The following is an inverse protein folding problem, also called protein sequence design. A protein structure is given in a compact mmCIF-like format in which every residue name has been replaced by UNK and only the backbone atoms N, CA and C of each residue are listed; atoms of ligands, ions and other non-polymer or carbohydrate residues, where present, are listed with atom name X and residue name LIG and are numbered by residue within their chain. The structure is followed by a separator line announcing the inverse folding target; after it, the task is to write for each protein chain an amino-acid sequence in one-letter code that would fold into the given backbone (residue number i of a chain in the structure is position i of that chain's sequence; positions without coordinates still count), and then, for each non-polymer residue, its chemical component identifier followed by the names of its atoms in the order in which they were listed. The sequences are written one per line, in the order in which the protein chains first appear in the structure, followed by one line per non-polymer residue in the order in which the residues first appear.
data_IF_258556327508
#
_entry.id   IF_258556327508
#
_cell.length_a   1.000
_cell.length_b   1.000
_cell.length_c   1.000
_cell.angle_alpha   90.00
_cell.angle_beta   90.00
_cell.angle_gamma   90.00
#
_symmetry.space_group_name_H-M   'P 1'
#
loop_
_entity.id
_entity.type
_entity.pdbx_description
1 polymer ?
#
# COMPACT_ATOMS: atom_id res chain seq x y z
N UNK A 1 14.38 -11.92 3.06
CA UNK A 1 13.53 -12.85 2.42
C UNK A 1 12.73 -13.39 3.04
N UNK A 2 11.35 -12.87 3.12
CA UNK A 2 10.27 -13.56 4.41
C UNK A 2 9.49 -14.83 3.36
N UNK A 3 9.15 -15.98 3.78
CA UNK A 3 9.17 -16.98 3.16
C UNK A 3 7.80 -17.72 4.36
N UNK A 4 6.91 -17.71 3.67
CA UNK A 4 5.68 -18.74 4.46
C UNK A 4 6.02 -19.63 4.78
N UNK A 5 5.61 -20.03 6.43
CA UNK A 5 5.42 -21.26 7.14
C UNK A 5 4.60 -21.84 6.71
N UNK A 6 3.85 -22.95 6.92
CA UNK A 6 2.76 -23.70 7.29
C UNK A 6 2.85 -25.24 7.82
N UNK A 7 2.05 -25.36 8.58
CA UNK A 7 2.09 -26.57 9.11
C UNK A 7 1.45 -27.55 8.31
N UNK A 8 2.10 -29.32 8.04
CA UNK A 8 1.72 -30.00 7.10
C UNK A 8 0.36 -30.25 7.59
N UNK A 9 -0.78 -30.37 6.52
CA UNK A 9 -2.21 -31.14 6.60
C UNK A 9 -2.64 -31.79 7.58
N UNK A 10 -1.60 -32.64 7.97
CA UNK A 10 -1.88 -34.25 8.15
C UNK A 10 -1.11 -34.28 9.87
N UNK A 11 -0.67 -33.17 10.23
CA UNK A 11 -0.01 -33.00 11.77
C UNK A 11 -1.45 -32.12 12.58
N UNK A 12 -1.62 -33.08 13.72
CA UNK A 12 -2.78 -33.20 14.28
C UNK A 12 -2.15 -33.30 15.37
N UNK A 13 -2.41 -31.56 15.96
CA UNK A 13 -1.74 -31.32 17.49
C UNK A 13 -3.17 -30.86 18.88
N UNK A 14 -3.38 -32.19 19.47
CA UNK A 14 -4.25 -32.06 20.56
C UNK A 14 -3.72 -30.69 21.32
N UNK A 15 -4.80 -29.72 22.16
CA UNK A 15 -4.88 -29.13 23.02
C UNK A 15 -3.82 -29.54 24.41
N UNK A 16 -2.72 -28.96 24.61
CA UNK A 16 -1.98 -29.13 25.64
C UNK A 16 -3.07 -28.88 27.34
N UNK A 17 -3.30 -30.60 27.94
CA UNK A 17 -4.16 -29.81 29.14
C UNK A 17 -2.94 -30.03 30.84
N UNK A 18 -1.91 -30.29 30.46
CA UNK A 18 -0.75 -30.45 31.54
C UNK A 18 -0.54 -29.28 32.09
N UNK A 19 -0.41 -28.54 31.10
CA UNK A 19 0.40 -26.81 31.11
C UNK A 19 1.85 -27.35 31.28
N UNK A 20 2.23 -28.39 31.04
CA UNK A 20 3.52 -28.59 31.42
C UNK A 20 4.02 -28.60 29.94
N UNK A 21 5.78 -28.61 29.56
CA UNK A 21 6.63 -28.36 28.10
C UNK A 21 6.06 -30.00 27.71
N UNK A 22 5.28 -29.62 26.29
CA UNK A 22 4.80 -30.74 25.44
C UNK A 22 6.49 -31.74 25.16
N UNK A 23 6.77 -32.41 25.53
CA UNK A 23 7.85 -33.25 25.18
C UNK A 23 7.97 -33.86 23.93
N UNK A 24 6.59 -33.57 22.98
CA UNK A 24 6.81 -33.80 21.85
C UNK A 24 7.09 -32.68 20.46
N UNK A 25 7.00 -31.36 21.11
CA UNK A 25 7.31 -30.56 20.33
C UNK A 25 8.43 -30.54 19.71
N UNK A 26 9.69 -30.91 19.75
CA UNK A 26 10.76 -31.53 18.96
C UNK A 26 10.25 -31.70 17.71
N UNK A 27 9.62 -32.97 17.87
CA UNK A 27 8.92 -33.89 16.99
C UNK A 27 7.92 -33.19 15.98
N UNK A 28 7.32 -32.09 16.77
CA UNK A 28 6.12 -31.32 16.09
C UNK A 28 6.63 -29.91 15.01
N UNK A 29 8.05 -29.72 15.29
CA UNK A 29 8.46 -28.55 14.79
C UNK A 29 8.77 -29.15 12.95
N UNK A 30 9.27 -30.26 12.92
CA UNK A 30 9.46 -31.07 11.59
C UNK A 30 8.04 -31.23 10.96
N UNK A 31 6.92 -30.88 11.48
CA UNK A 31 5.66 -30.76 10.72
C UNK A 31 5.46 -29.78 9.81
N UNK A 32 6.23 -28.59 10.43
CA UNK A 32 6.46 -27.31 9.59
C UNK A 32 7.57 -26.94 8.51
N UNK A 33 6.88 -26.55 7.29
CA UNK A 33 7.42 -26.33 5.71
C UNK A 33 7.26 -24.99 5.67
N UNK A 34 8.40 -24.44 5.33
CA UNK A 34 8.64 -23.56 3.97
C UNK A 34 7.90 -23.38 2.77
N UNK A 35 7.41 -22.72 2.05
CA UNK A 35 6.57 -22.31 1.29
C UNK A 35 6.98 -21.62 0.31
N UNK A 36 8.36 -22.36 -0.51
CA UNK A 36 8.50 -21.69 -1.52
C UNK A 36 7.99 -20.93 -2.83
N UNK A 37 8.54 -20.08 -3.72
CA UNK A 37 7.81 -19.31 -4.51
C UNK A 37 7.33 -20.21 -5.79
N UNK A 38 7.69 -21.55 -5.61
CA UNK A 38 7.46 -22.66 -6.38
C UNK A 38 6.52 -23.35 -6.07
N UNK A 39 5.90 -23.30 -4.72
CA UNK A 39 5.09 -24.67 -3.94
C UNK A 39 6.00 -25.45 -3.25
N UNK A 40 6.86 -25.41 -3.34
CA UNK A 40 7.81 -26.45 -2.73
C UNK A 40 8.22 -26.27 -1.15
N UNK A 41 7.67 -27.99 -0.33
CA UNK A 41 7.75 -27.58 0.98
C UNK A 41 9.11 -27.34 1.30
N UNK A 42 9.88 -27.36 1.92
CA UNK A 42 11.40 -27.07 2.67
C UNK A 42 11.45 -27.22 4.31
N UNK A 43 11.56 -28.05 5.11
CA UNK A 43 11.76 -28.22 6.32
C UNK A 43 12.40 -26.87 6.89
N UNK A 44 11.61 -26.76 8.30
CA UNK A 44 12.24 -25.44 8.52
C UNK A 44 13.67 -26.35 9.67
N UNK A 45 15.13 -25.61 9.21
CA UNK A 45 15.70 -26.22 10.24
C UNK A 45 15.69 -25.97 12.01
N UNK A 46 16.15 -26.74 12.64
CA UNK A 46 16.11 -26.92 13.97
C UNK A 46 16.46 -25.90 14.76
N UNK A 47 17.48 -24.57 14.35
CA UNK A 47 18.15 -23.29 14.58
C UNK A 47 17.33 -22.30 14.79
N UNK A 48 16.34 -21.93 13.69
CA UNK A 48 14.99 -21.42 13.51
C UNK A 48 14.20 -21.02 14.49
N UNK A 49 14.00 -22.24 15.24
CA UNK A 49 13.41 -21.75 16.33
C UNK A 49 13.54 -21.80 18.08
N UNK A 50 13.20 -21.04 18.56
CA UNK A 50 13.51 -20.91 20.05
C UNK A 50 14.18 -22.13 20.70
N UNK A 51 14.99 -21.80 21.22
CA UNK A 51 15.44 -23.07 22.27
C UNK A 51 14.61 -23.12 23.39
N UNK A 52 14.50 -24.06 23.59
CA UNK A 52 13.88 -24.99 25.27
C UNK A 52 12.48 -24.17 25.36
N UNK A 53 11.63 -23.68 23.68
CA UNK A 53 10.12 -23.04 23.81
C UNK A 53 9.36 -24.46 22.58
N UNK A 54 8.47 -24.83 23.50
CA UNK A 54 7.75 -24.40 24.49
C UNK A 54 7.63 -24.95 25.68
N UNK A 55 8.30 -23.74 26.60
CA UNK A 55 8.90 -24.16 28.46
C UNK A 55 7.33 -24.32 28.68
N UNK A 56 5.97 -24.08 28.49
CA UNK A 56 4.90 -23.66 29.34
C UNK A 56 3.46 -24.30 27.96
N UNK A 57 2.85 -24.97 27.74
CA UNK A 57 1.99 -24.83 27.44
C UNK A 57 0.31 -24.98 27.78
N UNK A 58 0.03 -24.30 28.84
CA UNK A 58 -1.05 -24.20 28.67
C UNK A 58 -2.15 -23.48 27.31
N UNK A 59 -3.07 -24.41 26.92
CA UNK A 59 -3.90 -23.94 25.71
C UNK A 59 -4.97 -24.78 25.88
N UNK A 60 -6.00 -23.91 25.78
CA UNK A 60 -7.56 -24.64 25.85
C UNK A 60 -7.57 -24.92 24.16
N UNK A 61 -6.88 -24.25 22.93
CA UNK A 61 -6.94 -24.49 21.35
C UNK A 61 -5.66 -25.20 21.27
N UNK A 62 -5.70 -25.76 19.83
CA UNK A 62 -4.89 -26.55 19.38
C UNK A 62 -3.84 -25.49 18.64
N UNK A 63 -2.47 -26.26 18.64
CA UNK A 63 -1.45 -25.30 18.18
C UNK A 63 -1.36 -25.31 16.76
N UNK A 64 -1.91 -24.09 15.99
CA UNK A 64 -2.15 -23.95 14.47
C UNK A 64 -1.43 -22.98 13.81
N UNK A 65 -0.42 -22.43 14.53
CA UNK A 65 0.01 -21.12 13.71
C UNK A 65 1.15 -21.13 14.50
N UNK A 66 2.66 -20.39 14.02
CA UNK A 66 3.66 -19.84 14.65
C UNK A 66 3.69 -18.36 14.72
N UNK A 67 4.48 -17.93 15.87
CA UNK A 67 4.96 -16.79 15.57
C UNK A 67 6.43 -16.50 15.77
N UNK A 68 6.66 -15.29 14.94
CA UNK A 68 7.99 -15.36 15.13
C UNK A 68 8.48 -14.12 16.41
N UNK A 69 9.30 -14.77 17.51
CA UNK A 69 10.33 -13.87 18.27
C UNK A 69 11.53 -13.58 18.24
N UNK A 70 11.91 -12.81 18.84
CA UNK A 70 13.61 -12.06 18.79
C UNK A 70 14.05 -13.21 18.80
N UNK A 71 14.21 -14.35 19.34
CA UNK A 71 14.80 -15.44 19.68
C UNK A 71 14.74 -16.73 18.51
N UNK A 72 13.75 -17.07 17.61
CA UNK A 72 13.41 -17.58 17.10
C UNK A 72 11.77 -18.26 16.59
N UNK A 73 11.39 -19.08 15.62
CA UNK A 73 10.19 -19.05 15.89
C UNK A 73 9.47 -20.09 17.28
N UNK A 74 8.10 -19.78 17.30
CA UNK A 74 7.59 -20.41 18.87
C UNK A 74 6.33 -20.80 17.89
N UNK A 75 5.96 -22.34 18.41
CA UNK A 75 4.19 -22.87 17.93
C UNK A 75 3.48 -22.17 18.86
N UNK A 76 2.86 -21.44 18.31
CA UNK A 76 1.44 -20.72 19.11
C UNK A 76 -0.18 -21.28 18.13
N UNK A 77 -0.84 -21.56 19.77
CA UNK A 77 -2.33 -21.89 19.15
C UNK A 77 -3.30 -20.82 18.37
N UNK A 78 -3.87 -20.97 17.54
CA UNK A 78 -4.48 -20.08 16.96
C UNK A 78 -5.22 -18.96 17.36
N UNK A 79 -5.70 -18.61 18.78
CA UNK A 79 -5.64 -17.24 19.75
C UNK A 79 -4.82 -16.69 20.12
N UNK A 80 -3.69 -16.66 19.77
CA UNK A 80 -2.48 -15.86 19.75
C UNK A 80 -2.49 -14.55 18.80
N UNK A 81 -3.45 -14.98 17.63
CA UNK A 81 -3.93 -14.23 16.63
C UNK A 81 -4.54 -12.95 17.51
N UNK A 82 -5.32 -13.23 18.31
CA UNK A 82 -5.88 -12.46 19.41
C UNK A 82 -4.88 -12.03 20.65
N UNK A 83 -4.40 -10.21 20.45
CA UNK A 83 -3.99 -10.15 21.50
C UNK A 83 -4.40 -10.09 23.03
N UNK A 84 -3.71 -10.93 23.83
CA UNK A 84 -4.02 -11.21 25.33
C UNK A 84 -3.23 -10.36 26.13
N UNK A 85 -4.17 -9.14 26.74
CA UNK A 85 -3.02 -8.38 27.68
C UNK A 85 -2.97 -8.99 28.96
N UNK A 86 -2.29 -9.55 29.42
CA UNK A 86 -2.04 -10.44 30.92
C UNK A 86 -1.94 -9.28 31.88
N UNK A 87 -3.06 -8.90 32.45
CA UNK A 87 -3.13 -7.97 33.23
C UNK A 87 -2.57 -8.39 34.75
N UNK A 88 -1.71 -8.07 35.77
CA UNK A 88 -1.78 -8.30 36.94
C UNK A 88 -2.10 -7.23 37.52
N UNK A 89 -3.27 -7.59 38.52
CA UNK A 89 -3.95 -6.69 39.38
C UNK A 89 -5.59 -6.72 39.02
N UNK A 90 -6.30 -5.76 39.48
CA UNK A 90 -7.24 -4.97 38.91
C UNK A 90 -7.24 -5.01 37.55
N UNK A 91 -8.05 -4.97 36.53
CA UNK A 91 -8.07 -4.76 34.81
C UNK A 91 -8.22 -2.97 35.10
N UNK A 92 -6.90 -2.43 34.40
CA UNK A 92 -7.31 -0.86 33.88
C UNK A 92 -8.93 -0.98 33.50
N UNK A 93 -9.42 0.08 34.47
CA UNK A 93 -10.64 0.81 34.14
C UNK A 93 -10.59 1.52 32.69
N UNK A 94 -10.98 0.88 31.90
CA UNK A 94 -10.39 0.97 30.15
C UNK A 94 -11.92 2.02 29.73
N UNK A 95 -11.73 3.13 29.07
CA UNK A 95 -13.10 3.50 28.65
C UNK A 95 -13.30 2.51 27.41
N UNK A 96 -14.80 2.16 27.08
CA UNK A 96 -15.39 1.42 25.98
C UNK A 96 -14.80 2.73 24.83
N UNK A 97 -13.94 2.14 23.93
CA UNK A 97 -14.03 2.45 22.97
C UNK A 97 -15.16 3.36 21.79
N UNK A 98 -14.99 4.69 21.75
CA UNK A 98 -16.04 5.35 20.56
C UNK A 98 -16.20 4.77 19.64
N UNK A 99 -17.16 3.70 19.26
CA UNK A 99 -17.92 2.51 18.46
C UNK A 99 -17.17 3.77 16.65
N UNK A 100 -17.54 4.62 16.58
CA UNK A 100 -16.93 5.68 15.31
C UNK A 100 -15.14 5.84 15.33
N UNK A 101 -14.73 5.44 16.47
CA UNK A 101 -13.22 5.76 16.03
C UNK A 101 -12.30 4.15 15.91
N UNK A 102 -13.37 3.28 15.36
CA UNK A 102 -13.35 2.04 14.41
C UNK A 102 -13.55 1.99 12.92
N UNK A 103 -14.61 3.48 13.18
CA UNK A 103 -14.79 3.30 11.08
C UNK A 103 -13.51 4.42 10.35
N UNK A 104 -13.76 3.78 9.02
CA UNK A 104 -12.85 4.86 8.49
C UNK A 104 -13.30 6.04 8.31
N UNK A 105 -12.45 7.61 8.01
CA UNK A 105 -12.68 8.72 8.46
C UNK A 105 -14.05 8.95 7.50
N UNK A 106 -14.03 8.37 6.67
CA UNK A 106 -15.39 8.91 5.97
C UNK A 106 -16.77 7.93 6.19
N UNK A 107 -16.59 7.39 7.19
CA UNK A 107 -17.35 6.53 7.75
C UNK A 107 -17.87 6.86 9.29
N UNK A 108 -19.11 6.26 9.75
CA UNK A 108 -19.89 6.46 11.10
C UNK A 108 -19.92 5.07 11.22
N UNK A 109 -20.12 5.21 12.41
CA UNK A 109 -21.11 4.12 12.92
C UNK A 109 -22.25 3.67 13.37
N UNK A 110 -23.09 3.22 12.07
CA UNK A 110 -24.50 2.85 12.56
C UNK A 110 -24.80 1.94 13.37
N UNK A 111 -25.32 2.19 14.47
CA UNK A 111 -26.33 1.45 15.94
C UNK A 111 -26.85 0.72 15.12
N UNK A 112 -27.89 0.55 14.02
CA UNK A 112 -29.05 0.03 13.88
C UNK A 112 -28.89 -1.27 12.82
N UNK A 113 -27.52 -0.93 12.50
CA UNK A 113 -27.02 -2.05 11.72
C UNK A 113 -25.94 -2.56 12.18
N UNK A 114 -25.20 -2.23 13.42
CA UNK A 114 -24.03 -2.75 13.96
C UNK A 114 -22.84 -2.78 13.73
N UNK A 115 -22.90 -1.96 12.44
CA UNK A 115 -21.52 -2.04 11.65
C UNK A 115 -21.17 -0.12 11.24
N UNK A 116 -20.07 0.21 10.55
CA UNK A 116 -19.83 1.39 10.04
C UNK A 116 -20.36 0.78 8.57
N UNK A 117 -20.51 2.71 8.11
CA UNK A 117 -21.47 3.01 6.82
C UNK A 117 -21.10 3.98 6.65
N UNK A 118 -20.22 3.90 5.58
CA UNK A 118 -19.69 4.88 4.37
C UNK A 118 -20.41 6.26 4.42
N UNK A 119 -20.40 7.46 4.58
CA UNK A 119 -21.08 8.63 4.86
C UNK A 119 -21.61 8.63 3.37
N UNK A 120 -21.17 8.58 1.80
CA UNK A 120 -21.62 8.34 1.14
C UNK A 120 -22.18 7.17 1.02
N UNK A 121 -23.39 6.92 -0.24
CA UNK A 121 -24.01 5.62 0.08
C UNK A 121 -23.38 5.27 -1.21
N UNK A 122 -23.13 3.57 -1.55
CA UNK A 122 -22.58 2.74 -2.32
C UNK A 122 -21.32 3.08 -2.56
N UNK A 123 -20.38 4.00 -1.49
CA UNK A 123 -19.31 3.98 -1.49
C UNK A 123 -17.83 3.07 -0.83
N UNK A 124 -18.88 2.05 -0.13
CA UNK A 124 -18.68 0.81 0.39
C UNK A 124 -17.71 0.32 -0.49
N UNK A 125 -16.03 -0.28 -0.57
CA UNK A 125 -15.43 -1.12 -1.29
C UNK A 125 -16.22 -2.34 -1.30
N UNK A 126 -16.42 -2.84 -0.11
CA UNK A 126 -17.01 -4.19 0.03
C UNK A 126 -18.48 -4.47 -1.16
N UNK A 127 -19.05 -3.33 -1.19
CA UNK A 127 -20.30 -3.53 -1.68
C UNK A 127 -19.83 -3.57 -3.20
N UNK A 128 -18.74 -2.44 -3.75
CA UNK A 128 -18.58 -2.42 -5.17
C UNK A 128 -17.92 -3.58 -5.37
N UNK A 129 -17.10 -4.13 -4.83
CA UNK A 129 -15.76 -5.17 -5.56
C UNK A 129 -16.20 -6.27 -4.08
N UNK A 130 -16.90 -7.12 -3.92
CA UNK A 130 -17.30 -8.09 -2.89
C UNK A 130 -16.27 -9.01 -3.01
N UNK A 131 -15.58 -9.70 -4.37
CA UNK A 131 -14.59 -10.26 -4.28
C UNK A 131 -12.87 -9.77 -3.81
N UNK A 132 -12.77 -8.90 -4.47
CA UNK A 132 -11.68 -8.03 -3.73
C UNK A 132 -11.53 -7.92 -2.40
N UNK A 133 -12.22 -7.31 -1.81
CA UNK A 133 -12.78 -6.28 -0.36
C UNK A 133 -13.02 -7.36 0.84
N UNK A 134 -13.54 -8.53 0.57
CA UNK A 134 -14.01 -9.60 1.07
C UNK A 134 -13.70 -9.62 2.63
N UNK A 135 -12.26 -9.53 2.83
CA UNK A 135 -11.93 -9.45 4.13
C UNK A 135 -12.11 -7.86 4.69
N UNK A 136 -12.25 -7.21 4.19
CA UNK A 136 -12.46 -5.95 5.06
C UNK A 136 -14.03 -5.90 5.47
N UNK A 137 -14.21 -5.58 6.62
CA UNK A 137 -15.94 -5.16 7.23
C UNK A 137 -16.37 -4.09 6.34
N UNK A 138 -17.18 -4.16 6.29
CA UNK A 138 -18.56 -2.82 5.73
C UNK A 138 -18.06 -1.42 6.56
N UNK A 139 -17.87 -0.59 6.08
CA UNK A 139 -17.69 0.95 6.28
C UNK A 139 -15.87 0.84 6.68
N UNK A 140 -15.36 0.00 6.58
CA UNK A 140 -13.88 0.19 6.72
C UNK A 140 -13.09 0.79 5.36
N UNK A 141 -13.44 0.37 4.35
CA UNK A 141 -12.85 1.29 3.18
C UNK A 141 -14.40 2.21 2.30
N UNK A 142 -14.18 3.25 2.16
CA UNK A 142 -14.87 4.48 1.60
C UNK A 142 -14.51 5.05 0.64
N UNK A 143 -14.91 4.50 -0.65
CA UNK A 143 -14.40 5.05 -1.84
C UNK A 143 -15.74 6.06 -2.11
N UNK A 144 -15.07 7.49 -1.69
CA UNK A 144 -15.89 8.59 -2.45
C UNK A 144 -15.70 9.45 -3.24
N UNK A 145 -15.44 9.09 -4.76
CA UNK A 145 -14.99 10.52 -5.68
C UNK A 145 -16.47 10.97 -6.26
N UNK A 146 -17.15 10.60 -5.54
CA UNK A 146 -18.98 11.00 -5.98
C UNK A 146 -19.35 12.20 -5.16
N UNK A 147 -19.26 12.90 -4.69
CA UNK A 147 -19.86 14.01 -3.68
C UNK A 147 -19.76 15.50 -4.46
N UNK A 148 -19.04 15.33 -5.59
CA UNK A 148 -19.92 16.24 -6.78
C UNK A 148 -19.32 16.75 -7.88
N UNK A 149 -20.13 17.45 -8.44
CA UNK A 149 -20.48 17.84 -10.11
C UNK A 149 -18.80 17.81 -10.40
N UNK A 150 -17.63 18.34 -9.85
CA UNK A 150 -16.51 18.56 -10.15
C UNK A 150 -15.74 17.33 -10.98
N UNK A 151 -15.31 17.57 -12.13
CA UNK A 151 -14.92 16.66 -13.06
C UNK A 151 -13.00 16.96 -12.32
N UNK A 152 -12.43 16.11 -12.03
CA UNK A 152 -11.25 15.64 -11.37
C UNK A 152 -9.93 14.99 -12.43
N UNK A 153 -8.88 16.06 -13.01
CA UNK A 153 -7.88 15.60 -13.71
C UNK A 153 -7.09 15.30 -12.32
N UNK A 154 -5.83 13.68 -13.15
CA UNK A 154 -5.51 12.93 -12.61
C UNK A 154 -3.95 12.58 -13.24
N UNK A 155 -2.77 13.51 -13.06
CA UNK A 155 -1.52 12.69 -13.59
C UNK A 155 -0.64 12.23 -12.90
N UNK A 156 -0.21 10.61 -13.05
CA UNK A 156 0.76 10.02 -12.08
C UNK A 156 2.26 10.40 -12.83
N UNK A 157 3.19 10.61 -11.76
CA UNK A 157 4.39 10.33 -12.48
C UNK A 157 4.83 8.69 -11.90
N UNK A 158 5.41 8.37 -12.80
CA UNK A 158 5.40 6.85 -12.36
C UNK A 158 6.84 6.52 -13.22
N UNK A 159 7.87 6.34 -12.18
CA UNK A 159 9.93 6.40 -11.72
C UNK A 159 10.22 4.74 -12.72
N UNK A 160 10.72 5.04 -13.86
CA UNK A 160 11.09 3.92 -14.82
C UNK A 160 12.56 3.91 -14.77
N UNK A 161 13.06 4.65 -13.77
CA UNK A 161 14.68 4.69 -13.64
C UNK A 161 15.33 3.37 -13.22
N UNK A 162 16.69 3.65 -13.03
CA UNK A 162 17.95 2.46 -13.00
C UNK A 162 17.91 2.07 -11.53
N UNK A 163 17.30 3.32 -10.36
CA UNK A 163 17.32 2.91 -9.11
C UNK A 163 15.86 2.29 -8.57
N UNK A 164 14.83 2.35 -9.09
CA UNK A 164 13.66 1.61 -9.27
C UNK A 164 14.00 0.35 -9.46
N UNK A 165 14.37 -0.08 -10.67
CA UNK A 165 14.22 -1.51 -11.10
C UNK A 165 13.10 -1.61 -11.82
N UNK A 166 13.42 -3.20 -12.43
CA UNK A 166 12.23 -3.48 -13.13
C UNK A 166 11.10 -3.83 -12.67
N UNK A 167 11.30 -4.58 -11.66
CA UNK A 167 10.40 -5.21 -10.49
C UNK A 167 9.36 -3.98 -9.37
N UNK A 168 10.38 -3.00 -9.53
CA UNK A 168 9.69 -1.80 -8.85
C UNK A 168 8.68 -1.28 -9.67
N UNK A 169 9.52 -1.10 -11.18
CA UNK A 169 8.27 -0.45 -11.92
C UNK A 169 7.19 -1.31 -12.19
N UNK A 170 7.40 -2.49 -12.55
CA UNK A 170 6.13 -3.72 -12.71
C UNK A 170 5.12 -3.15 -11.01
N UNK A 171 5.64 -3.26 -10.16
CA UNK A 171 4.76 -2.48 -8.89
C UNK A 171 4.20 -1.76 -9.15
N UNK A 172 4.53 -0.29 -9.58
CA UNK A 172 3.96 0.92 -9.70
C UNK A 172 3.22 0.67 -10.85
N UNK A 173 3.37 0.43 -11.90
CA UNK A 173 2.26 -0.15 -12.87
C UNK A 173 1.24 -0.54 -12.60
N UNK A 174 1.29 -1.83 -11.99
CA UNK A 174 -0.01 -2.41 -11.14
C UNK A 174 -0.53 -1.87 -10.69
N UNK A 175 0.34 -1.19 -9.53
CA UNK A 175 -0.23 0.30 -8.52
C UNK A 175 -1.22 0.81 -8.76
N UNK A 176 -0.58 1.47 -10.23
CA UNK A 176 -1.60 2.20 -10.18
C UNK A 176 -3.14 2.01 -11.82
N UNK A 177 -2.73 0.87 -11.92
CA UNK A 177 -3.83 0.06 -12.62
C UNK A 177 -4.57 -0.32 -11.28
N UNK A 178 -4.31 -0.65 -10.29
CA UNK A 178 -5.72 -0.80 -9.55
C UNK A 178 -6.05 0.70 -8.42
N UNK A 179 -5.17 1.43 -8.79
CA UNK A 179 -6.35 3.02 -8.36
C UNK A 179 -6.87 3.54 -9.51
N UNK A 180 -6.58 3.70 -10.77
CA UNK A 180 -7.09 4.05 -11.58
C UNK A 180 -8.50 2.86 -12.33
N UNK A 181 -8.37 1.51 -11.74
CA UNK A 181 -9.71 0.72 -11.86
C UNK A 181 -10.49 1.16 -10.79
N UNK A 182 -10.68 1.90 -9.15
CA UNK A 182 -11.20 1.80 -8.45
C UNK A 182 -11.75 3.39 -8.57
N UNK A 183 -11.41 4.22 -9.64
CA UNK A 183 -11.67 5.10 -10.35
C UNK A 183 -12.49 5.15 -11.30
N UNK A 184 -12.97 4.28 -12.16
CA UNK A 184 -13.19 3.79 -13.43
C UNK A 184 -15.11 4.84 -13.38
N UNK A 185 -15.40 4.22 -12.02
CA UNK A 185 -17.06 4.50 -12.21
C UNK A 185 -17.17 6.42 -11.74
N UNK A 186 -16.15 7.22 -11.98
CA UNK A 186 -16.22 8.26 -11.21
C UNK A 186 -15.73 9.41 -12.67
N UNK A 187 -16.12 10.92 -12.45
CA UNK A 187 -16.05 12.15 -13.35
C UNK A 187 -14.35 11.99 -13.19
N UNK A 188 -13.33 11.49 -13.08
CA UNK A 188 -11.80 11.20 -12.78
C UNK A 188 -11.10 11.11 -14.27
N UNK A 189 -10.95 12.08 -14.83
CA UNK A 189 -9.50 11.89 -15.89
C UNK A 189 -8.60 11.85 -15.56
N UNK A 190 -7.73 10.77 -16.43
CA UNK A 190 -6.40 10.18 -15.77
C UNK A 190 -5.14 10.29 -16.81
N UNK A 191 -4.19 10.27 -16.52
CA UNK A 191 -2.80 10.75 -18.09
C UNK A 191 -1.50 9.78 -16.51
N UNK A 192 -0.69 9.63 -17.54
CA UNK A 192 0.36 9.23 -16.83
C UNK A 192 1.60 9.55 -17.83
N UNK A 193 2.84 10.11 -16.96
CA UNK A 193 4.12 10.54 -17.48
C UNK A 193 5.43 9.24 -16.77
N UNK A 194 6.06 9.14 -17.74
CA UNK A 194 6.63 8.21 -16.85
C UNK A 194 8.11 8.74 -17.06
N UNK A 195 8.55 8.86 -15.88
CA UNK A 195 10.28 9.15 -15.11
C UNK A 195 11.14 8.47 -16.01
N UNK A 196 11.97 9.03 -16.67
CA UNK A 196 13.18 8.27 -18.03
C UNK A 196 13.72 9.42 -18.18
N UNK A 197 15.38 8.87 -18.64
CA UNK A 197 15.80 9.79 -19.59
C UNK A 197 16.03 9.46 -20.45
N UNK A 198 14.82 10.50 -21.43
CA UNK A 198 14.62 11.38 -21.53
C UNK A 198 12.97 10.65 -20.87
N UNK A 199 11.88 12.02 -20.07
CA UNK A 199 10.64 11.17 -19.65
C UNK A 199 9.70 11.25 -20.64
N UNK A 200 8.39 10.36 -20.59
CA UNK A 200 7.47 10.93 -22.20
C UNK A 200 6.38 10.82 -21.22
N UNK A 201 5.29 11.13 -21.83
CA UNK A 201 3.94 10.64 -21.97
C UNK A 201 3.51 9.22 -21.90
N UNK A 202 2.80 8.40 -20.72
CA UNK A 202 2.80 6.83 -21.34
C UNK A 202 1.65 6.96 -21.63
N UNK A 203 0.89 7.60 -20.99
CA UNK A 203 -0.86 7.66 -20.90
C UNK A 203 -1.10 9.12 -21.50
N UNK A 204 -1.77 9.17 -22.42
CA UNK A 204 -2.63 10.65 -22.66
C UNK A 204 -3.49 11.24 -21.41
N UNK A 205 -3.69 12.40 -20.94
CA UNK A 205 -4.85 12.97 -19.65
C UNK A 205 -6.00 12.68 -21.06
N UNK A 206 -6.84 11.40 -20.33
CA UNK A 206 -8.04 11.37 -21.04
C UNK A 206 -8.93 10.30 -20.15
N UNK A 207 -10.25 10.15 -20.69
CA UNK A 207 -11.01 9.04 -20.00
C UNK A 207 -10.85 7.94 -20.22
N UNK A 208 -10.52 6.54 -19.33
CA UNK A 208 -10.05 5.53 -19.97
C UNK A 208 -11.08 4.42 -19.20
N UNK A 209 -11.69 3.13 -20.09
CA UNK A 209 -12.10 2.12 -19.69
C UNK A 209 -11.26 1.15 -19.24
N UNK A 210 -11.24 0.19 -18.33
CA UNK A 210 -10.60 -1.14 -17.69
C UNK A 210 -9.74 -1.83 -19.21
N UNK A 211 -10.23 -1.94 -20.12
CA UNK A 211 -10.10 -2.54 -21.27
C UNK A 211 -8.63 -1.84 -21.80
N UNK A 212 -8.64 -0.27 -21.93
CA UNK A 212 -7.91 0.46 -22.62
C UNK A 212 -6.95 0.68 -21.62
N UNK A 213 -6.65 0.64 -20.24
CA UNK A 213 -6.16 0.48 -19.32
C UNK A 213 -5.31 -0.72 -19.10
N UNK A 214 -6.14 -1.89 -19.77
CA UNK A 214 -4.87 -3.10 -19.43
C UNK A 214 -4.27 -2.78 -20.82
N UNK A 215 -4.86 -2.68 -21.89
CA UNK A 215 -3.88 -2.42 -22.92
C UNK A 215 -2.79 -1.76 -22.65
N UNK A 216 -2.85 -0.70 -22.04
CA UNK A 216 -1.62 0.43 -22.14
C UNK A 216 -0.66 -0.33 -20.94
N UNK A 217 -0.81 -1.18 -19.60
CA UNK A 217 -0.06 -1.73 -19.06
C UNK A 217 0.77 -2.76 -19.91
N UNK A 218 -0.14 -3.65 -20.50
CA UNK A 218 0.85 -4.72 -21.43
C UNK A 218 1.93 -3.72 -22.09
N UNK A 219 1.37 -2.74 -22.81
CA UNK A 219 2.77 -2.16 -23.59
C UNK A 219 3.62 -1.57 -22.80
N UNK A 220 4.27 -1.13 -21.39
CA UNK A 220 4.85 -0.80 -20.76
C UNK A 220 5.94 -1.61 -20.94
N UNK A 221 6.80 -0.95 -20.88
CA UNK A 221 8.28 -1.59 -20.98
C UNK A 221 9.51 -1.07 -19.93
N UNK A 222 9.61 -1.55 -18.95
CA UNK A 222 11.22 -0.97 -18.03
C UNK A 222 12.18 -0.18 -18.93
N UNK A 223 12.66 0.92 -18.95
CA UNK A 223 13.54 1.61 -19.44
C UNK A 223 15.16 1.21 -18.98
N UNK A 224 15.19 1.25 -17.97
CA UNK A 224 16.58 1.36 -17.40
C UNK A 224 17.43 2.54 -18.11
N UNK A 225 16.94 3.31 -17.17
CA UNK A 225 17.52 4.90 -17.60
C UNK A 225 18.18 5.51 -16.50
N UNK A 226 18.82 6.89 -16.59
CA UNK A 226 18.87 8.14 -15.50
C UNK A 226 17.61 8.75 -15.15
N UNK A 227 17.83 9.69 -14.16
CA UNK A 227 16.36 10.29 -13.74
C UNK A 227 16.57 11.98 -14.03
N UNK A 228 15.24 11.95 -15.07
CA UNK A 228 15.04 13.22 -15.37
C UNK A 228 13.65 13.63 -15.09
N UNK A 229 13.66 14.18 -13.57
CA UNK A 229 12.63 14.77 -12.85
C UNK A 229 11.77 16.02 -13.49
N UNK A 230 12.73 16.90 -13.56
CA UNK A 230 12.90 18.11 -14.35
C UNK A 230 11.21 17.85 -15.72
N UNK A 231 11.88 17.03 -16.82
CA UNK A 231 11.26 16.83 -17.70
C UNK A 231 9.65 15.92 -17.48
N UNK A 232 9.70 15.08 -16.19
CA UNK A 232 8.70 14.66 -15.86
C UNK A 232 7.39 15.36 -15.47
N UNK A 233 8.33 16.24 -14.27
CA UNK A 233 7.49 17.38 -14.11
C UNK A 233 6.78 18.51 -14.69
N UNK A 234 7.28 19.25 -15.75
CA UNK A 234 7.17 19.87 -16.90
C UNK A 234 5.78 19.32 -17.43
N UNK A 235 5.94 18.00 -17.91
CA UNK A 235 4.85 17.14 -18.87
C UNK A 235 3.80 17.22 -18.18
N UNK A 236 3.63 16.57 -16.72
CA UNK A 236 2.34 16.85 -15.92
C UNK A 236 1.99 18.19 -15.42
N UNK A 237 3.03 18.86 -15.34
CA UNK A 237 2.21 20.74 -15.17
C UNK A 237 1.81 21.08 -16.98
N UNK A 238 2.31 21.10 -17.65
CA UNK A 238 1.80 20.79 -19.49
C UNK A 238 0.24 20.39 -19.36
N UNK A 239 0.25 18.96 -18.86
CA UNK A 239 -1.38 18.26 -18.91
C UNK A 239 -2.07 18.97 -18.21
N UNK A 240 -1.80 18.86 -16.96
CA UNK A 240 -3.22 19.44 -16.09
C UNK A 240 -3.10 21.38 -16.02
N UNK A 241 -1.76 21.65 -16.20
CA UNK A 241 -2.63 23.07 -16.73
C UNK A 241 -3.19 23.43 -17.28
N UNK A 242 -3.40 23.02 -18.73
CA UNK A 242 -3.86 23.09 -19.94
C UNK A 242 -5.59 22.17 -19.44
N UNK A 243 -5.54 21.51 -19.04
CA UNK A 243 -6.96 20.77 -18.62
C UNK A 243 -7.99 21.61 -18.26
N UNK A 244 -8.97 21.38 -18.62
CA UNK A 244 -10.23 22.26 -18.03
C UNK A 244 -10.94 21.55 -16.53
N UNK A 245 -10.89 20.61 -16.10
CA UNK A 245 -11.44 19.84 -14.63
C UNK A 245 -11.21 21.13 -13.88
N UNK A 246 -12.40 20.56 -12.87
CA UNK A 246 -12.28 21.93 -11.19
C UNK A 246 -11.03 21.18 -10.56
N UNK A 247 -10.87 20.13 -10.69
CA UNK A 247 -9.67 19.85 -9.37
C UNK A 247 -8.62 19.02 -10.14
N UNK A 248 -7.18 19.56 -9.93
CA UNK A 248 -6.08 19.17 -10.44
C UNK A 248 -5.30 18.16 -9.35
N UNK A 249 -4.94 16.95 -9.45
CA UNK A 249 -4.11 16.26 -8.81
C UNK A 249 -2.95 15.90 -9.35
N UNK A 250 -1.61 16.14 -9.16
CA UNK A 250 -0.31 15.30 -9.36
C UNK A 250 -0.21 14.38 -8.42
N UNK A 251 0.18 12.54 -8.74
CA UNK A 251 0.37 11.78 -7.97
C UNK A 251 1.99 11.22 -8.38
N UNK A 252 2.52 11.18 -7.17
CA UNK A 252 4.43 11.07 -8.25
C UNK A 252 4.63 9.99 -6.79
N UNK A 253 4.75 8.48 -7.63
CA UNK A 253 5.34 7.57 -7.04
C UNK A 253 6.91 7.62 -7.81
N UNK A 254 8.09 7.56 -6.55
CA UNK A 254 9.10 7.36 -7.13
C UNK A 254 9.78 7.35 -5.69
N UNK A 255 11.22 6.90 -5.96
CA UNK A 255 12.60 7.11 -4.51
C UNK A 255 12.63 8.10 -4.33
N UNK A 256 12.58 9.34 -5.05
CA UNK A 256 12.76 10.59 -4.82
C UNK A 256 14.72 11.39 -5.69
N UNK A 257 15.10 10.50 -6.17
CA UNK A 257 16.25 10.49 -6.97
C UNK A 257 16.11 12.38 -7.59
N UNK A 258 16.93 13.36 -7.76
CA UNK A 258 17.30 14.40 -8.30
C UNK A 258 17.29 13.80 -10.02
N UNK A 259 16.69 14.63 -10.48
CA UNK A 259 17.33 14.73 -12.24
C UNK A 259 18.86 14.97 -12.51
N UNK A 260 19.62 14.37 -13.00
CA UNK A 260 20.99 13.51 -13.21
C UNK A 260 21.14 13.01 -15.12
N UNK A 261 19.73 13.59 -15.80
CA UNK A 261 20.48 13.60 -17.14
C UNK A 261 19.69 14.89 -17.44
N UNK A 262 19.88 15.26 -19.25
CA UNK A 262 18.86 16.04 -20.14
C UNK A 262 19.28 15.18 -21.33
N UNK A 263 18.20 15.32 -22.33
CA UNK A 263 18.08 15.03 -23.45
C UNK A 263 18.56 13.50 -24.01
N UNK A 264 18.04 12.51 -22.89
CA UNK A 264 18.52 11.22 -23.02
C UNK A 264 20.66 11.13 -22.69
N UNK A 265 20.91 11.65 -21.86
CA UNK A 265 22.45 12.02 -21.40
C UNK A 265 22.60 12.24 -20.26
N UNK A 266 23.83 11.62 -19.34
CA UNK A 266 23.87 11.91 -17.91
C UNK A 266 24.67 13.57 -18.20
N UNK A 267 23.94 14.12 -17.21
CA UNK A 267 24.14 15.76 -16.93
C UNK A 267 23.96 16.07 -15.62
N UNK A 268 24.89 17.32 -15.09
CA UNK A 268 24.90 17.75 -13.98
C UNK A 268 24.09 19.07 -14.22
N UNK A 269 22.87 19.13 -13.88
CA UNK A 269 21.58 20.54 -13.92
C UNK A 269 21.07 20.73 -12.60
N UNK A 270 20.70 21.65 -12.60
CA UNK A 270 19.55 22.33 -11.56
C UNK A 270 18.81 21.63 -11.83
N UNK A 271 18.13 21.24 -10.14
CA UNK A 271 16.68 20.59 -10.29
C UNK A 271 15.60 21.88 -10.19
N UNK A 272 14.81 21.47 -10.97
CA UNK A 272 13.70 22.20 -11.39
C UNK A 272 12.46 21.89 -10.34
N UNK A 273 12.43 20.73 -10.12
CA UNK A 273 11.29 19.94 -9.29
C UNK A 273 10.32 20.84 -8.45
N UNK A 274 11.31 21.33 -7.31
CA UNK A 274 10.51 22.38 -6.48
C UNK A 274 9.73 23.54 -7.23
N UNK A 275 10.64 24.32 -7.87
CA UNK A 275 10.18 25.54 -8.70
C UNK A 275 8.95 25.16 -9.74
N UNK A 276 8.64 23.87 -10.18
CA UNK A 276 7.38 23.62 -11.00
C UNK A 276 6.21 23.05 -9.85
N UNK A 277 6.46 22.35 -8.60
CA UNK A 277 5.85 21.84 -8.08
C UNK A 277 5.14 23.17 -7.30
N UNK A 278 5.73 24.41 -7.06
CA UNK A 278 5.07 25.29 -6.59
C UNK A 278 4.36 26.15 -7.37
N UNK A 279 4.68 25.73 -8.80
CA UNK A 279 3.73 26.66 -10.15
C UNK A 279 2.14 26.07 -9.55
N UNK A 280 2.79 24.46 -10.16
CA UNK A 280 1.49 23.91 -10.31
C UNK A 280 0.84 24.36 -8.59
N UNK A 281 1.32 24.03 -7.08
CA UNK A 281 0.65 24.57 -6.10
C UNK A 281 -0.07 25.89 -6.26
N UNK A 282 0.10 26.85 -6.60
CA UNK A 282 0.09 27.90 -6.64
C UNK A 282 -1.59 28.15 -8.09
N UNK A 283 -1.20 26.92 -8.90
CA UNK A 283 -2.35 27.48 -9.62
C UNK A 283 -3.63 26.52 -9.45
N UNK A 284 -3.52 25.56 -7.52
CA UNK A 284 -4.62 25.19 -7.09
C UNK A 284 -4.39 23.49 -7.49
N UNK A 285 -3.19 23.25 -7.58
CA UNK A 285 -2.88 21.95 -8.08
C UNK A 285 -2.44 20.84 -6.83
N UNK A 286 -3.59 19.78 -6.55
CA UNK A 286 -3.42 18.97 -5.32
C UNK A 286 -1.59 18.22 -5.93
N UNK A 287 -0.71 18.56 -4.77
CA UNK A 287 0.43 17.34 -5.08
C UNK A 287 0.26 16.44 -3.96
N UNK A 288 0.31 14.77 -4.35
CA UNK A 288 0.41 13.81 -3.98
C UNK A 288 1.75 12.88 -3.80
N UNK A 289 2.69 12.80 -3.13
CA UNK A 289 3.92 11.99 -3.40
C UNK A 289 3.97 10.82 -2.62
N UNK A 290 3.73 9.88 -3.13
CA UNK A 290 3.83 8.24 -2.65
C UNK A 290 5.90 7.99 -2.97
N UNK A 291 6.33 8.46 -1.64
CA UNK A 291 7.83 8.29 -1.40
C UNK A 291 8.29 6.49 -1.04
N UNK A 292 8.70 6.43 -2.55
CA UNK A 292 9.37 4.25 -1.96
C UNK A 292 10.70 4.42 -1.40
N UNK A 293 10.98 4.10 -0.26
CA UNK A 293 12.25 4.27 0.68
C UNK A 293 12.49 5.72 0.87
N UNK A 294 13.55 6.21 2.14
CA UNK A 294 14.09 6.89 2.47
C UNK A 294 15.61 7.51 1.78
N UNK A 295 16.29 7.21 0.95
CA UNK A 295 17.20 7.86 0.12
C UNK A 295 17.08 8.99 0.21
N UNK A 296 15.64 9.52 -0.22
CA UNK A 296 15.87 10.86 -0.80
C UNK A 296 14.89 11.91 0.14
N UNK A 297 14.64 11.74 1.59
CA UNK A 297 13.58 12.18 1.91
C UNK A 297 13.65 13.98 2.32
N UNK A 298 14.64 14.17 2.04
CA UNK A 298 14.44 15.52 2.28
C UNK A 298 14.24 16.81 0.73
N UNK A 299 14.63 16.05 -0.48
CA UNK A 299 13.69 16.25 -1.89
C UNK A 299 12.47 16.04 -1.95
N UNK A 300 12.05 14.95 -1.79
CA UNK A 300 10.70 14.80 -1.14
C UNK A 300 9.67 15.93 -0.87
N UNK A 301 10.61 15.97 0.41
CA UNK A 301 10.29 17.31 1.80
C UNK A 301 9.83 18.61 0.64
N UNK A 302 11.03 19.08 0.26
CA UNK A 302 10.87 20.10 -0.50
C UNK A 302 10.14 20.39 -1.54
N UNK A 303 9.85 19.15 -2.27
CA UNK A 303 8.99 18.80 -3.54
C UNK A 303 7.50 18.99 -2.86
N UNK A 304 6.83 18.73 -2.03
CA UNK A 304 5.99 19.15 -0.94
C UNK A 304 6.03 20.37 0.05
N UNK A 305 6.87 21.26 -0.45
CA UNK A 305 6.98 22.34 0.70
C UNK A 305 6.50 22.41 2.26
N UNK A 306 7.10 20.79 2.50
CA UNK A 306 7.11 20.17 4.20
C UNK A 306 5.85 20.02 4.38
N UNK A 307 4.57 19.66 3.77
CA UNK A 307 3.52 19.16 3.90
C UNK A 307 3.95 17.76 3.95
N UNK A 308 3.87 17.14 5.16
CA UNK A 308 3.86 16.01 5.28
C UNK A 308 2.67 15.08 5.46
N UNK A 309 1.24 15.62 5.53
CA UNK A 309 0.28 15.22 4.55
C UNK A 309 0.24 15.07 3.49
N UNK A 310 0.78 15.43 2.53
CA UNK A 310 0.76 15.28 1.01
C UNK A 310 1.60 13.88 0.63
N UNK A 311 2.41 13.51 1.95
CA UNK A 311 3.54 11.77 1.41
C UNK A 311 2.58 11.03 2.19
N UNK A 312 2.67 9.62 0.91
CA UNK A 312 2.73 8.53 2.16
C UNK A 312 3.76 7.82 1.80
N UNK A 313 4.30 6.89 2.74
CA UNK A 313 5.40 6.73 2.81
C UNK A 313 5.74 4.98 2.28
N UNK A 314 6.16 4.47 1.91
CA UNK A 314 6.11 2.51 1.67
C UNK A 314 7.60 2.44 1.67
N UNK A 315 7.81 1.35 2.80
CA UNK A 315 9.54 0.93 2.70
C UNK A 315 10.04 0.59 1.26
N UNK A 316 9.24 0.06 0.45
CA UNK A 316 9.41 -0.47 -0.72
C UNK A 316 8.62 -0.89 -2.00
N UNK A 317 8.91 -0.99 -3.13
CA UNK A 317 7.99 -1.16 -3.83
C UNK A 317 7.06 -2.25 -4.08
N UNK A 318 7.39 -3.28 -3.27
CA UNK A 318 6.40 -4.62 -2.45
C UNK A 318 5.05 -4.43 -1.77
N UNK A 319 5.61 -3.34 -1.14
CA UNK A 319 4.40 -2.46 0.02
C UNK A 319 3.73 -1.53 -0.83
N UNK A 320 3.61 -1.06 -1.82
CA UNK A 320 2.47 -0.64 -2.83
C UNK A 320 1.04 -1.98 -2.35
N UNK A 321 0.72 -1.98 -1.26
CA UNK A 321 -0.56 -3.26 -0.78
C UNK A 321 -1.74 -2.14 -0.91
N UNK A 322 -2.87 -3.09 -0.71
CA UNK A 322 -4.18 -2.51 -0.18
C UNK A 322 -4.37 -1.29 0.70
N UNK A 323 -3.48 -1.02 1.34
CA UNK A 323 -3.73 0.09 2.14
C UNK A 323 -3.34 1.59 2.03
N UNK A 324 -2.21 0.91 1.23
CA UNK A 324 -1.30 3.04 0.63
C UNK A 324 -1.98 2.77 -0.74
N UNK A 325 -3.16 1.74 -1.45
CA UNK A 325 -4.05 2.20 -2.36
C UNK A 325 -5.13 2.64 -1.90
N UNK A 326 -5.84 2.21 -1.33
CA UNK A 326 -6.87 3.01 -0.05
C UNK A 326 -6.36 4.63 0.35
N UNK A 327 -5.57 4.63 0.99
CA UNK A 327 -4.57 5.79 1.09
C UNK A 327 -4.72 7.01 0.34
N UNK A 328 -4.39 6.36 -1.01
CA UNK A 328 -4.53 7.14 -2.63
C UNK A 328 -5.67 7.61 -3.07
N UNK A 329 -6.25 6.82 -3.20
CA UNK A 329 -7.81 6.71 -3.39
C UNK A 329 -8.68 7.71 -2.61
N UNK A 330 -8.43 7.74 -1.30
CA UNK A 330 -9.08 9.13 -0.43
C UNK A 330 -8.50 10.07 -0.71
N UNK A 331 -7.04 10.18 -0.79
CA UNK A 331 -6.26 11.48 -0.74
C UNK A 331 -7.23 12.08 -2.49
N UNK A 332 -6.78 11.09 -3.45
CA UNK A 332 -7.54 11.84 -4.52
C UNK A 332 -9.09 12.53 -4.50
N UNK A 333 -9.48 11.17 -3.85
CA UNK A 333 -10.92 11.74 -3.90
C UNK A 333 -11.61 12.90 -2.69
N UNK A 334 -10.50 12.99 -1.81
CA UNK A 334 -11.38 14.11 -0.79
C UNK A 334 -11.30 15.52 -1.17
N UNK A 335 -12.28 16.41 -1.10
CA UNK A 335 -12.21 17.26 -1.33
C UNK A 335 -11.12 18.40 -1.22
N UNK A 336 -10.68 19.23 -2.08
CA UNK A 336 -9.92 20.48 -0.80
C UNK A 336 -10.45 21.22 0.08
N UNK A 337 -9.82 21.06 1.46
CA UNK A 337 -10.33 22.25 1.94
C UNK A 337 -9.65 23.60 1.42
#
# INVERSE_FOLDING_TARGET
MRVSAARHPSANVGPSQSCQADQKYLKMRKSWNFIKMNMMEVEIPDDHWKQGDPNNMCSDRSMTTAAMVRDGYVDVPAIARFVVLCTFGNPPNLSTRKLDTMCSSEAHYDSGKGQCVCNVPDSDAKLKEPAKYAIYPPGTVCMSCTSSVTRRAVVFILDSTASVGGSGYTQEVNFVLNVLSSLTSTTVRAGVVVLACPSFIGLELDDYTGDSLKQWVQKQSYRYSATNTNEAYRLAETKLLNDISDEKILVILSDGERTNCVNGKLANVADETVSVANNLRSKGVKIIYIQVGHAYENEVLDTVNHNTNSIINVNDFMALDTNTLINVVNKICSAVE
#
